data_IF_143761096563
#
_entry.id   IF_143761096563
#
_cell.length_a   1.000
_cell.length_b   1.000
_cell.length_c   1.000
_cell.angle_alpha   90.00
_cell.angle_beta   90.00
_cell.angle_gamma   90.00
#
_symmetry.space_group_name_H-M   'P 1'
#
loop_
_entity.id
_entity.type
_entity.pdbx_description
1 polymer ?
#
# COMPACT_ATOMS: atom_id res chain seq x y z
N UNK A 1 -13.88 -15.90 21.65
CA UNK A 1 -13.23 -14.31 21.00
C UNK A 1 -13.77 -13.50 20.10
N UNK A 2 -14.23 -12.49 19.64
CA UNK A 2 -14.97 -12.25 18.77
C UNK A 2 -13.94 -11.59 17.45
N UNK A 3 -13.63 -11.84 16.40
CA UNK A 3 -13.36 -11.43 15.38
C UNK A 3 -13.17 -9.82 15.21
N UNK A 4 -13.97 -8.99 15.30
CA UNK A 4 -14.25 -7.66 15.93
C UNK A 4 -12.96 -7.16 17.13
N UNK A 5 -13.26 -8.14 18.25
CA UNK A 5 -12.40 -7.42 19.55
C UNK A 5 -10.81 -7.62 19.28
N UNK A 6 -10.53 -8.59 18.23
CA UNK A 6 -9.36 -8.28 17.75
C UNK A 6 -8.76 -7.55 16.97
N UNK A 7 -9.44 -7.04 16.34
CA UNK A 7 -9.59 -6.33 15.09
C UNK A 7 -9.18 -4.92 15.80
N UNK A 8 -10.12 -4.32 16.88
CA UNK A 8 -10.18 -3.27 18.00
C UNK A 8 -9.12 -3.10 18.37
N UNK A 9 -8.31 -4.38 18.83
CA UNK A 9 -7.34 -4.20 19.78
C UNK A 9 -6.09 -3.66 18.91
N UNK A 10 -5.93 -4.85 17.40
CA UNK A 10 -5.09 -4.55 16.25
C UNK A 10 -4.50 -3.00 16.30
N UNK A 11 -6.00 -2.59 15.56
CA UNK A 11 -6.09 -1.05 15.31
C UNK A 11 -5.39 -0.04 16.48
N UNK A 12 -6.03 -0.35 17.65
CA UNK A 12 -5.40 0.12 19.06
C UNK A 12 -3.94 0.50 18.74
N UNK A 13 -3.25 -0.84 18.46
CA UNK A 13 -2.09 -0.89 18.78
C UNK A 13 -0.96 -0.30 17.57
N UNK A 14 -2.12 -0.01 16.04
CA UNK A 14 -1.28 0.77 15.53
C UNK A 14 -1.64 1.98 15.07
N UNK A 15 -2.73 2.53 16.25
CA UNK A 15 -2.66 3.87 16.58
C UNK A 15 -1.80 4.38 17.13
N UNK A 16 -1.45 3.83 18.33
CA UNK A 16 -0.53 3.83 19.04
C UNK A 16 0.95 4.10 18.51
N UNK A 17 1.41 3.21 17.29
CA UNK A 17 3.20 3.22 16.71
C UNK A 17 2.92 4.43 16.11
N UNK A 18 1.23 4.68 15.20
CA UNK A 18 1.05 6.01 14.53
C UNK A 18 1.76 7.18 15.01
N UNK A 19 1.19 7.74 16.06
CA UNK A 19 1.59 8.72 17.36
C UNK A 19 3.22 8.74 17.58
N UNK A 20 3.66 7.68 18.31
CA UNK A 20 4.94 7.82 18.75
C UNK A 20 6.11 7.56 16.93
N UNK A 21 5.53 7.15 15.90
CA UNK A 21 6.48 7.83 15.04
C UNK A 21 6.07 8.99 14.07
N UNK A 22 4.94 9.62 14.58
CA UNK A 22 4.51 11.03 13.95
C UNK A 22 5.77 12.14 14.81
N UNK A 23 5.73 11.47 16.13
CA UNK A 23 6.34 12.45 17.54
C UNK A 23 8.08 12.43 17.12
N UNK A 24 8.20 10.92 16.46
CA UNK A 24 9.64 10.55 16.51
C UNK A 24 10.19 11.41 15.25
N UNK A 25 9.35 11.98 14.48
CA UNK A 25 9.63 12.59 12.93
C UNK A 25 9.63 14.14 13.32
N UNK A 26 9.01 14.29 14.17
CA UNK A 26 8.67 15.68 14.46
C UNK A 26 10.26 16.13 15.11
N UNK A 27 11.00 15.08 15.83
CA UNK A 27 11.67 15.44 17.47
C UNK A 27 12.74 15.56 16.11
N UNK A 28 12.88 14.69 14.98
CA UNK A 28 13.78 14.36 13.82
C UNK A 28 13.86 15.35 12.92
N UNK A 29 12.99 16.66 13.72
CA UNK A 29 13.36 17.77 12.41
C UNK A 29 14.08 18.86 13.12
N UNK A 30 13.66 18.83 14.55
CA UNK A 30 14.73 19.28 15.56
C UNK A 30 16.02 19.09 15.28
N UNK A 31 17.00 20.02 14.90
CA UNK A 31 18.64 19.36 14.65
C UNK A 31 18.85 19.30 15.42
N UNK A 32 20.41 18.59 16.16
CA UNK A 32 20.94 19.04 17.22
C UNK A 32 21.46 19.99 17.57
N UNK A 33 20.84 21.02 18.87
CA UNK A 33 21.75 22.46 19.16
C UNK A 33 23.17 22.20 19.30
N UNK A 34 24.17 22.24 18.77
CA UNK A 34 25.30 22.75 19.14
C UNK A 34 25.77 24.40 19.70
N UNK A 35 25.33 24.19 20.84
CA UNK A 35 26.20 25.87 21.45
C UNK A 35 27.50 25.25 21.20
N UNK A 36 28.20 26.21 20.29
CA UNK A 36 29.93 26.75 20.22
C UNK A 36 30.61 28.23 20.91
N UNK A 37 30.81 27.31 21.80
CA UNK A 37 31.48 28.14 23.08
C UNK A 37 32.59 28.94 22.22
N UNK A 38 32.64 30.19 21.46
CA UNK A 38 33.93 30.35 20.73
C UNK A 38 34.38 31.60 22.30
N UNK A 39 35.12 30.86 23.11
CA UNK A 39 36.15 31.33 23.70
C UNK A 39 37.38 31.95 23.09
N UNK A 40 37.18 33.10 22.64
CA UNK A 40 38.59 33.29 21.76
C UNK A 40 39.86 34.07 23.11
N UNK A 41 40.62 32.77 23.52
CA UNK A 41 41.65 32.40 24.55
C UNK A 41 42.87 32.97 22.61
N UNK A 42 42.61 34.02 22.79
CA UNK A 42 44.29 34.53 21.93
C UNK A 42 43.99 36.10 20.93
N UNK A 43 42.77 36.51 21.15
CA UNK A 43 42.81 38.12 20.82
C UNK A 43 42.08 39.39 21.22
N UNK A 44 42.58 40.12 21.90
CA UNK A 44 41.77 41.23 22.74
C UNK A 44 41.42 42.07 21.42
N UNK A 45 40.51 42.05 22.07
CA UNK A 45 39.28 43.24 21.43
C UNK A 45 40.15 44.44 21.92
N UNK A 46 40.86 45.37 20.89
CA UNK A 46 41.26 46.43 21.58
C UNK A 46 40.19 47.59 21.42
N UNK A 47 39.69 47.63 22.45
CA UNK A 47 38.80 49.20 22.83
C UNK A 47 39.57 49.98 23.31
N UNK A 48 39.76 50.94 23.26
CA UNK A 48 40.49 52.59 23.34
C UNK A 48 40.29 52.94 25.05
N UNK A 49 40.10 51.64 26.15
CA UNK A 49 39.70 52.15 27.48
C UNK A 49 40.98 51.66 28.03
N UNK A 50 41.39 53.02 28.29
CA UNK A 50 42.27 53.26 29.22
C UNK A 50 42.54 52.77 30.89
N UNK A 51 43.24 51.85 31.37
CA UNK A 51 43.88 51.47 32.76
C UNK A 51 42.24 51.23 33.54
N UNK A 52 42.12 49.55 33.73
CA UNK A 52 41.92 48.88 34.82
C UNK A 52 41.44 47.75 34.41
N UNK A 53 41.98 46.28 34.26
CA UNK A 53 41.52 45.34 33.84
C UNK A 53 40.45 44.66 32.55
N UNK A 54 41.19 44.25 31.12
CA UNK A 54 40.46 44.25 30.28
C UNK A 54 39.29 42.81 30.29
N UNK A 55 38.02 43.63 30.29
CA UNK A 55 36.68 42.51 30.83
C UNK A 55 36.84 41.98 29.62
N UNK A 56 37.20 40.27 29.50
CA UNK A 56 36.84 40.24 28.53
C UNK A 56 35.64 39.79 27.71
N UNK A 57 34.38 40.35 26.73
CA UNK A 57 33.61 40.08 26.19
C UNK A 57 33.79 38.68 25.18
N UNK A 58 34.02 38.03 25.59
CA UNK A 58 33.02 36.54 24.90
C UNK A 58 31.78 36.27 24.67
N UNK A 59 31.51 36.76 23.25
CA UNK A 59 30.24 36.40 22.68
C UNK A 59 30.14 35.17 22.69
N UNK A 60 28.80 34.68 23.19
CA UNK A 60 28.17 33.23 23.09
C UNK A 60 27.07 33.16 21.75
N UNK A 61 27.84 32.37 21.09
CA UNK A 61 26.70 32.21 19.51
C UNK A 61 26.08 30.49 19.54
N UNK A 62 25.01 30.79 19.76
CA UNK A 62 24.13 29.65 19.73
C UNK A 62 23.40 29.57 18.25
N UNK A 63 24.18 28.68 17.53
CA UNK A 63 23.66 28.45 15.59
C UNK A 63 22.69 26.95 16.44
N UNK A 64 21.44 27.12 15.84
CA UNK A 64 20.15 26.50 16.11
C UNK A 64 19.96 25.94 14.26
N UNK A 65 20.63 24.49 14.65
CA UNK A 65 20.50 24.02 12.82
C UNK A 65 19.47 23.03 12.93
N UNK A 66 17.95 23.42 12.31
CA UNK A 66 16.78 22.70 11.83
C UNK A 66 17.45 21.82 10.73
N UNK A 67 16.32 20.91 10.86
CA UNK A 67 16.91 19.48 9.97
C UNK A 67 14.94 19.66 9.48
N UNK A 68 15.39 18.72 8.06
CA UNK A 68 14.29 18.38 7.21
C UNK A 68 13.16 17.52 7.37
N UNK A 69 14.14 16.44 8.62
CA UNK A 69 13.75 15.47 9.41
C UNK A 69 14.00 14.22 8.59
N UNK A 70 13.90 13.25 9.92
CA UNK A 70 14.34 11.54 8.48
C UNK A 70 12.99 11.27 7.96
N UNK A 71 13.39 11.04 6.69
CA UNK A 71 12.46 10.21 5.67
C UNK A 71 11.94 9.04 6.09
N UNK A 72 12.85 8.15 6.69
CA UNK A 72 12.64 6.75 6.98
C UNK A 72 11.12 6.64 8.07
N UNK A 73 10.76 8.09 8.87
CA UNK A 73 9.71 7.85 9.88
C UNK A 73 8.39 7.79 8.96
N UNK A 74 8.21 8.49 7.99
CA UNK A 74 7.51 8.61 6.72
C UNK A 74 7.15 7.44 6.22
N UNK A 75 8.05 6.60 5.50
CA UNK A 75 8.11 4.80 5.00
C UNK A 75 7.60 4.23 6.26
N UNK A 76 7.96 4.33 7.51
CA UNK A 76 7.04 3.47 8.51
C UNK A 76 5.99 3.90 9.05
N UNK A 77 5.37 5.49 9.07
CA UNK A 77 3.91 5.69 8.67
C UNK A 77 3.03 5.17 7.59
N UNK A 78 3.83 5.11 6.11
CA UNK A 78 3.03 4.51 5.36
C UNK A 78 2.87 3.43 5.31
N UNK A 79 3.82 2.21 5.79
CA UNK A 79 3.82 0.71 6.42
C UNK A 79 2.09 0.87 7.42
N UNK A 80 2.22 1.54 8.49
CA UNK A 80 1.36 1.49 9.52
C UNK A 80 -0.26 1.71 8.56
N UNK A 81 0.08 2.84 7.72
CA UNK A 81 -1.51 3.01 7.28
C UNK A 81 -1.64 1.92 6.49
N UNK A 82 -0.90 1.63 5.16
CA UNK A 82 -1.09 0.42 4.43
C UNK A 82 -1.78 -0.53 5.05
N UNK A 83 -1.46 -1.30 6.34
CA UNK A 83 -1.67 -2.16 7.40
C UNK A 83 -2.92 -1.93 8.01
N UNK A 84 -3.51 -0.60 8.72
CA UNK A 84 -4.83 -0.03 8.71
C UNK A 84 -5.66 -0.53 8.19
N UNK A 85 -5.32 0.33 6.65
CA UNK A 85 -6.20 -0.20 5.34
C UNK A 85 -6.77 -1.26 4.88
N UNK A 86 -5.65 -2.24 5.24
CA UNK A 86 -5.67 -3.70 4.74
C UNK A 86 -6.85 -4.20 6.00
N UNK A 87 -6.45 -3.45 7.33
CA UNK A 87 -7.81 -4.22 8.17
C UNK A 87 -8.97 -3.97 7.65
N UNK A 88 -9.35 -3.00 7.76
CA UNK A 88 -10.63 -2.00 7.47
C UNK A 88 -11.03 -2.37 6.03
N UNK A 89 -10.64 -2.95 5.40
CA UNK A 89 -10.94 -3.70 3.64
C UNK A 89 -10.48 -2.32 2.70
N UNK A 90 -10.10 -1.25 3.18
CA UNK A 90 -10.06 -0.14 1.98
C UNK A 90 -9.17 -0.37 1.22
N UNK A 91 -8.29 -1.40 1.12
CA UNK A 91 -7.26 -1.69 0.00
C UNK A 91 -8.16 -3.42 -0.86
N UNK A 92 -9.00 -3.67 -0.37
CA UNK A 92 -9.91 -4.56 -0.83
C UNK A 92 -10.07 -4.35 -2.67
N UNK A 93 -9.87 -5.13 -3.38
CA UNK A 93 -10.34 -5.10 -4.95
C UNK A 93 -11.88 -5.12 -5.19
N UNK A 94 -12.06 -3.69 -5.42
CA UNK A 94 -13.52 -3.09 -5.28
C UNK A 94 -14.10 -3.71 -7.00
N UNK A 95 -15.03 -4.75 -6.51
CA UNK A 95 -15.73 -5.47 -7.40
C UNK A 95 -16.77 -4.35 -8.29
N UNK A 96 -16.16 -3.65 -9.39
CA UNK A 96 -16.92 -2.88 -10.04
C UNK A 96 -17.63 -3.60 -11.01
N UNK A 97 -19.21 -3.37 -11.01
CA UNK A 97 -20.03 -3.59 -12.04
C UNK A 97 -20.02 -2.56 -13.13
N UNK A 98 -19.50 -2.78 -14.49
CA UNK A 98 -19.26 -1.58 -15.54
C UNK A 98 -21.08 -2.10 -16.04
N UNK A 99 -21.47 -1.32 -16.11
CA UNK A 99 -22.87 -1.28 -16.63
C UNK A 99 -22.79 -1.70 -18.24
N UNK A 100 -23.10 -3.06 -18.71
CA UNK A 100 -22.75 -3.43 -19.82
C UNK A 100 -21.32 -4.59 -20.14
N UNK A 101 -20.81 -4.99 -19.14
CA UNK A 101 -19.48 -5.90 -19.25
C UNK A 101 -20.46 -6.61 -18.44
N UNK A 102 -20.63 -7.88 -18.84
CA UNK A 102 -21.31 -9.02 -18.38
C UNK A 102 -19.78 -9.68 -17.93
N UNK A 103 -18.75 -9.48 -17.39
CA UNK A 103 -17.69 -10.62 -16.85
C UNK A 103 -18.74 -11.43 -16.11
N UNK A 104 -19.32 -12.38 -16.91
CA UNK A 104 -20.43 -13.67 -16.04
C UNK A 104 -20.24 -14.49 -17.39
N UNK A 105 -19.91 -15.45 -16.85
CA UNK A 105 -19.50 -16.89 -17.23
C UNK A 105 -19.33 -17.23 -18.57
N UNK A 106 -18.97 -16.78 -19.47
CA UNK A 106 -18.17 -17.27 -20.90
C UNK A 106 -16.19 -17.33 -20.54
N UNK A 107 -15.53 -16.42 -19.56
CA UNK A 107 -14.64 -16.93 -19.93
C UNK A 107 -14.42 -17.79 -18.44
N UNK A 108 -15.13 -17.89 -18.04
CA UNK A 108 -14.58 -19.24 -16.98
C UNK A 108 -14.58 -20.91 -17.40
N UNK A 109 -15.52 -20.97 -18.72
CA UNK A 109 -16.01 -22.14 -19.42
C UNK A 109 -14.63 -22.18 -20.20
N UNK A 110 -14.49 -23.76 -19.68
CA UNK A 110 -13.47 -24.42 -20.10
C UNK A 110 -13.74 -24.23 -22.20
N UNK A 111 -12.41 -23.51 -22.81
CA UNK A 111 -12.36 -22.99 -23.93
C UNK A 111 -12.31 -24.50 -24.69
N UNK A 112 -13.13 -25.09 -25.58
CA UNK A 112 -12.98 -26.16 -25.88
C UNK A 112 -12.22 -25.86 -27.52
N UNK A 113 -10.99 -26.14 -27.93
CA UNK A 113 -10.25 -26.32 -29.52
C UNK A 113 -10.93 -27.12 -30.02
N UNK A 114 -11.86 -26.99 -30.98
CA UNK A 114 -12.30 -28.00 -31.78
C UNK A 114 -11.49 -28.60 -32.63
N UNK A 115 -10.34 -28.00 -33.06
CA UNK A 115 -9.35 -28.30 -33.52
C UNK A 115 -8.05 -29.34 -33.24
N UNK A 116 -8.27 -29.34 -32.04
CA UNK A 116 -7.65 -31.12 -31.13
C UNK A 116 -8.42 -32.21 -31.29
N UNK A 117 -9.90 -32.30 -31.30
CA UNK A 117 -10.54 -33.28 -31.68
C UNK A 117 -10.06 -33.97 -32.58
N UNK A 118 -9.47 -35.29 -32.94
CA UNK A 118 -9.22 -35.87 -33.79
C UNK A 118 -10.54 -36.17 -34.94
N UNK A 119 -10.15 -36.69 -36.22
CA UNK A 119 -10.96 -36.14 -36.92
C UNK A 119 -12.43 -37.08 -36.79
N UNK A 120 -11.78 -38.10 -36.85
CA UNK A 120 -12.36 -39.50 -37.27
C UNK A 120 -13.41 -39.69 -35.83
N UNK A 121 -13.12 -39.28 -34.48
CA UNK A 121 -14.12 -39.33 -33.83
C UNK A 121 -15.39 -37.74 -33.56
N UNK A 122 -14.34 -37.01 -34.33
CA UNK A 122 -15.22 -35.52 -35.29
C UNK A 122 -16.96 -36.16 -35.63
N UNK A 123 -16.44 -37.04 -36.74
CA UNK A 123 -17.11 -37.62 -37.79
C UNK A 123 -18.07 -38.92 -37.15
N UNK A 124 -17.33 -39.22 -36.11
CA UNK A 124 -18.27 -40.67 -35.62
C UNK A 124 -19.45 -39.87 -34.83
N UNK A 125 -19.18 -39.10 -34.13
CA UNK A 125 -20.18 -38.09 -32.94
C UNK A 125 -21.25 -37.77 -33.92
N UNK A 126 -20.50 -37.27 -35.00
CA UNK A 126 -21.82 -36.29 -36.04
C UNK A 126 -22.67 -37.33 -36.29
N UNK A 127 -22.32 -38.79 -36.62
CA UNK A 127 -23.34 -39.39 -37.30
C UNK A 127 -24.42 -40.21 -36.22
N UNK A 128 -23.79 -40.45 -35.15
CA UNK A 128 -24.68 -40.82 -33.66
C UNK A 128 -25.32 -39.65 -33.41
N UNK A 129 -25.39 -38.69 -33.85
CA UNK A 129 -26.34 -37.34 -33.58
C UNK A 129 -27.62 -37.08 -34.90
N UNK A 130 -26.41 -36.93 -35.89
CA UNK A 130 -27.70 -37.06 -36.88
C UNK A 130 -28.83 -38.94 -37.10
N UNK A 131 -27.99 -40.01 -36.83
CA UNK A 131 -28.95 -41.14 -36.98
C UNK A 131 -29.92 -41.27 -35.43
N UNK A 132 -29.49 -40.54 -34.34
CA UNK A 132 -29.88 -39.68 -33.28
C UNK A 132 -31.53 -39.14 -33.17
N UNK A 133 -30.86 -37.78 -34.00
CA UNK A 133 -32.42 -37.04 -34.75
C UNK A 133 -33.02 -37.46 -35.84
N UNK A 134 -32.78 -38.41 -36.76
CA UNK A 134 -33.13 -38.93 -37.76
C UNK A 134 -34.62 -40.08 -37.23
N UNK A 135 -34.10 -40.90 -35.85
CA UNK A 135 -34.54 -41.89 -34.69
C UNK A 135 -36.01 -40.93 -34.51
N UNK A 136 -35.39 -39.48 -33.54
CA UNK A 136 -36.83 -38.73 -33.02
C UNK A 136 -37.75 -38.51 -34.13
N UNK A 137 -37.25 -37.56 -35.38
CA UNK A 137 -38.00 -37.69 -36.61
C UNK A 137 -39.05 -38.56 -37.01
N UNK A 138 -38.61 -40.10 -37.08
CA UNK A 138 -39.29 -41.04 -37.72
C UNK A 138 -39.97 -41.73 -36.54
N UNK A 139 -39.88 -41.65 -35.22
CA UNK A 139 -40.75 -41.97 -33.81
C UNK A 139 -41.77 -40.54 -33.55
N UNK A 140 -41.53 -39.65 -34.36
CA UNK A 140 -42.44 -38.38 -34.08
C UNK A 140 -43.67 -38.44 -35.92
N UNK A 141 -42.86 -39.11 -36.67
CA UNK A 141 -43.73 -39.28 -38.00
C UNK A 141 -44.51 -40.75 -37.76
N UNK A 142 -43.82 -41.61 -36.58
CA UNK A 142 -44.87 -42.97 -36.88
C UNK A 142 -45.85 -42.95 -35.73
N UNK A 143 -46.22 -41.93 -34.76
CA UNK A 143 -47.27 -41.29 -34.32
C UNK A 143 -48.42 -40.72 -34.62
N UNK A 144 -48.28 -40.44 -35.72
CA UNK A 144 -49.78 -40.19 -36.22
C UNK A 144 -49.77 -41.18 -37.88
N UNK A 145 -50.55 -42.26 -37.42
CA UNK A 145 -51.52 -43.06 -37.91
C UNK A 145 -52.54 -43.51 -36.92
#
# INVERSE_FOLDING_TARGET
DNIDEYVTQELRKLDAMEVQAWEAWEASKTGKQRTKEKTNRGRPIKTDATDTDPEYYGYDETTVETSAGNPRFLDLLLNIQQRRAKMLGFDAPVKIEIPGYNAGTEDDKPKYDATVIPKDLLFAVADKLQSAEYAKVMAEKGGAQ
#
